data_IF_889030545331
#
_entry.id   IF_889030545331
#
_cell.length_a   1.000
_cell.length_b   1.000
_cell.length_c   1.000
_cell.angle_alpha   90.00
_cell.angle_beta   90.00
_cell.angle_gamma   90.00
#
_symmetry.space_group_name_H-M   'P 1'
#
loop_
_entity.id
_entity.type
_entity.pdbx_description
1 polymer ?
#
# COMPACT_ATOMS: atom_id res chain seq x y z
N UNK A 1 12.33 -5.59 -25.91
CA UNK A 1 13.06 -4.72 -25.02
C UNK A 1 13.47 -5.40 -23.93
N UNK A 2 15.24 -5.21 -23.98
CA UNK A 2 15.89 -5.83 -22.53
C UNK A 2 14.83 -5.24 -21.17
N UNK A 3 14.95 -5.95 -20.72
CA UNK A 3 14.32 -5.74 -18.91
C UNK A 3 15.62 -4.51 -18.45
N UNK A 4 15.53 -3.61 -18.52
CA UNK A 4 16.17 -2.31 -17.63
C UNK A 4 16.11 -2.33 -16.40
N UNK A 5 14.90 -3.28 -15.74
CA UNK A 5 14.79 -3.12 -14.16
C UNK A 5 15.59 -4.19 -14.09
N UNK A 6 16.62 -4.37 -13.19
CA UNK A 6 17.54 -5.12 -13.01
C UNK A 6 18.27 -4.80 -11.05
N UNK A 7 18.76 -5.80 -10.47
CA UNK A 7 19.24 -5.31 -9.04
C UNK A 7 20.31 -3.63 -8.91
N UNK A 8 21.01 -3.94 -10.10
CA UNK A 8 21.65 -2.65 -10.04
C UNK A 8 21.52 -1.62 -10.52
N UNK A 9 19.99 -1.23 -11.15
CA UNK A 9 19.22 -0.61 -11.13
C UNK A 9 18.10 -0.08 -10.04
N UNK A 10 17.85 -0.57 -8.97
CA UNK A 10 16.70 -1.29 -8.49
C UNK A 10 16.31 0.17 -7.68
N UNK A 11 17.67 1.54 -7.07
CA UNK A 11 17.25 2.26 -6.70
C UNK A 11 16.70 3.87 -7.50
N UNK A 12 16.49 3.36 -8.81
CA UNK A 12 16.03 4.15 -9.84
C UNK A 12 14.87 3.64 -10.09
N UNK A 13 14.35 3.17 -9.54
CA UNK A 13 13.13 2.31 -9.76
C UNK A 13 12.01 2.34 -8.11
N UNK A 14 12.95 2.13 -7.42
CA UNK A 14 12.12 2.66 -5.46
C UNK A 14 13.56 3.02 -4.92
N UNK A 15 13.27 3.13 -3.31
CA UNK A 15 13.85 3.24 -2.60
C UNK A 15 13.83 1.69 -1.95
N UNK A 16 14.96 1.21 -1.84
CA UNK A 16 15.14 0.29 -0.57
C UNK A 16 16.07 0.58 0.40
N UNK A 17 16.02 0.03 1.42
CA UNK A 17 16.74 -0.36 2.58
C UNK A 17 17.75 -1.56 2.61
N UNK A 18 17.75 -2.07 1.45
CA UNK A 18 18.88 -3.69 1.26
C UNK A 18 19.87 -3.46 1.43
N UNK A 19 20.48 -2.36 1.11
CA UNK A 19 22.41 -2.17 1.50
C UNK A 19 22.04 -2.12 2.98
N UNK A 20 21.50 -1.59 3.97
CA UNK A 20 21.39 -1.25 5.19
C UNK A 20 20.78 -2.54 6.47
N UNK A 21 19.90 -3.60 5.70
CA UNK A 21 18.92 -4.47 6.04
C UNK A 21 19.66 -5.59 7.01
N UNK A 22 19.54 -5.52 8.19
CA UNK A 22 20.01 -6.92 8.93
C UNK A 22 19.65 -8.46 8.16
N UNK A 23 20.68 -9.01 8.41
CA UNK A 23 20.91 -10.79 8.15
C UNK A 23 20.59 -11.46 9.15
N UNK A 24 19.13 -12.89 8.76
CA UNK A 24 18.79 -12.85 7.85
C UNK A 24 17.69 -12.08 7.49
N UNK A 25 17.34 -11.52 6.16
CA UNK A 25 16.07 -10.90 5.70
C UNK A 25 14.97 -11.83 6.47
N UNK A 26 14.06 -11.24 7.17
CA UNK A 26 12.53 -11.83 7.06
C UNK A 26 11.42 -11.77 6.70
N UNK A 27 11.24 -10.52 6.36
CA UNK A 27 9.96 -10.05 4.91
C UNK A 27 10.63 -9.08 4.56
N UNK A 28 9.46 -8.37 4.09
CA UNK A 28 9.74 -7.58 2.85
C UNK A 28 7.70 -6.08 3.54
N UNK A 29 8.25 -4.83 4.01
CA UNK A 29 7.19 -4.18 3.75
C UNK A 29 7.30 -3.08 2.92
N UNK A 30 6.26 -3.28 1.96
CA UNK A 30 6.08 -2.45 0.75
C UNK A 30 4.92 -0.96 1.58
N UNK A 31 5.53 0.18 0.96
CA UNK A 31 4.72 1.69 0.96
C UNK A 31 4.68 1.96 0.18
N UNK A 32 3.18 2.92 -0.04
CA UNK A 32 3.21 3.33 -1.39
C UNK A 32 2.67 4.87 -1.20
N UNK A 33 2.79 5.80 -2.00
CA UNK A 33 2.86 7.01 -1.83
C UNK A 33 1.36 7.29 -1.66
N UNK A 34 1.15 8.46 -1.30
CA UNK A 34 -0.29 9.26 -1.49
C UNK A 34 -0.09 9.86 -3.10
N UNK A 35 -1.14 10.45 -2.71
CA UNK A 35 -1.38 10.85 -4.29
C UNK A 35 -0.83 12.13 -4.43
N UNK A 36 -0.14 12.18 -5.86
CA UNK A 36 0.94 13.67 -6.24
C UNK A 36 2.49 13.12 -5.44
N UNK A 37 2.66 11.86 -4.85
CA UNK A 37 3.76 11.36 -4.15
C UNK A 37 4.89 11.16 -5.18
N UNK A 38 6.25 11.79 -5.59
CA UNK A 38 7.42 11.47 -6.14
C UNK A 38 8.49 11.75 -5.97
N UNK A 39 8.42 12.02 -4.96
CA UNK A 39 10.26 11.88 -4.13
C UNK A 39 10.81 10.99 -4.37
N UNK A 40 12.22 10.74 -4.76
CA UNK A 40 12.85 9.82 -4.89
C UNK A 40 13.54 10.37 -3.71
N UNK A 41 14.15 9.24 -2.66
CA UNK A 41 14.94 9.51 -1.64
C UNK A 41 16.05 9.09 -2.27
N UNK A 42 17.40 10.50 -0.91
CA UNK A 42 18.31 10.44 -1.44
C UNK A 42 19.40 9.65 -0.55
N UNK A 43 19.00 8.96 0.32
CA UNK A 43 19.45 8.24 1.64
C UNK A 43 18.29 7.58 2.35
N UNK A 44 19.06 6.88 3.50
CA UNK A 44 17.76 6.23 4.55
C UNK A 44 17.03 6.99 5.34
N UNK A 45 15.74 6.20 5.07
CA UNK A 45 14.49 7.07 5.78
C UNK A 45 14.53 6.40 6.99
N UNK A 46 13.92 7.48 7.83
CA UNK A 46 13.87 6.80 9.56
C UNK A 46 13.00 5.40 9.51
N UNK A 47 12.17 5.44 8.64
CA UNK A 47 10.99 4.21 8.38
C UNK A 47 12.19 3.11 7.91
N UNK A 48 12.96 3.17 6.82
CA UNK A 48 14.36 2.37 5.59
C UNK A 48 15.35 1.97 6.68
N UNK A 49 15.52 2.78 8.05
CA UNK A 49 16.43 2.27 9.22
C UNK A 49 15.56 1.60 10.27
N UNK A 50 14.30 1.77 10.63
CA UNK A 50 13.41 0.95 11.72
C UNK A 50 13.41 -0.12 11.52
N UNK A 51 13.17 -0.49 10.24
CA UNK A 51 12.73 -1.96 9.72
C UNK A 51 13.91 -2.86 9.45
N UNK A 52 14.94 -2.22 8.93
CA UNK A 52 16.69 -2.79 8.12
C UNK A 52 17.05 -3.34 9.51
N UNK A 53 16.95 -2.03 11.08
CA UNK A 53 17.43 -2.94 12.18
C UNK A 53 16.69 -3.98 12.80
N UNK A 54 15.60 -4.60 11.90
CA UNK A 54 15.10 -5.77 12.46
C UNK A 54 14.86 -7.07 11.58
N UNK A 55 15.92 -6.44 10.25
CA UNK A 55 15.92 -7.36 9.80
C UNK A 55 14.85 -7.69 8.14
N UNK A 56 14.12 -6.55 7.93
CA UNK A 56 12.89 -6.22 7.07
C UNK A 56 13.30 -5.10 5.69
N UNK A 57 13.38 -5.91 4.67
CA UNK A 57 13.11 -5.07 4.05
C UNK A 57 12.18 -4.12 3.91
N UNK A 58 12.87 -2.76 3.24
CA UNK A 58 11.21 -1.62 2.96
C UNK A 58 11.64 -1.34 1.69
N UNK A 59 10.70 -1.14 1.03
CA UNK A 59 10.61 -0.93 -0.23
C UNK A 59 9.66 -0.23 -0.71
N UNK A 60 9.65 0.84 -1.08
CA UNK A 60 8.91 2.02 -1.83
C UNK A 60 8.86 2.45 -3.04
N UNK A 61 8.21 1.87 -4.08
CA UNK A 61 8.07 1.98 -5.43
C UNK A 61 7.94 3.02 -5.66
N UNK A 62 8.78 3.75 -6.48
CA UNK A 62 8.46 4.96 -7.32
C UNK A 62 7.55 5.06 -8.67
N UNK A 63 5.95 4.45 -7.93
CA UNK A 63 4.93 4.86 -8.90
C UNK A 63 4.37 5.94 -9.76
N UNK A 64 3.88 5.91 -10.62
CA UNK A 64 3.48 7.71 -11.18
C UNK A 64 3.04 8.18 -10.05
N UNK A 65 2.90 9.44 -9.94
CA UNK A 65 2.14 10.02 -8.81
C UNK A 65 0.84 10.10 -8.94
N UNK A 66 0.18 9.41 -9.85
CA UNK A 66 -1.57 9.36 -10.12
C UNK A 66 -2.02 7.57 -10.29
N UNK A 67 -0.97 6.73 -9.92
CA UNK A 67 -1.47 5.38 -10.26
C UNK A 67 -2.61 5.16 -9.58
N UNK A 68 -2.73 5.42 -8.45
CA UNK A 68 -4.32 4.40 -8.15
C UNK A 68 -4.21 2.63 -8.42
N UNK A 69 -3.07 2.47 -7.64
CA UNK A 69 -2.61 1.23 -8.39
C UNK A 69 -3.23 0.25 -9.74
N UNK A 70 -2.94 0.94 -10.88
CA UNK A 70 -3.75 0.66 -11.94
C UNK A 70 -2.59 -0.95 -12.12
N UNK A 71 -3.02 -1.40 -13.19
CA UNK A 71 -2.42 -2.56 -13.84
C UNK A 71 -0.65 -2.80 -13.95
N UNK A 72 -0.46 -1.46 -14.28
CA UNK A 72 0.98 -1.05 -14.77
C UNK A 72 2.11 -1.09 -13.37
N UNK A 73 1.18 -0.54 -12.03
CA UNK A 73 1.61 -0.35 -10.95
C UNK A 73 1.65 -1.52 -10.10
N UNK A 74 0.69 -2.16 -10.10
CA UNK A 74 0.32 -3.63 -9.82
C UNK A 74 1.78 -4.69 -10.74
N UNK A 75 1.88 -4.50 -11.67
CA UNK A 75 2.98 -5.13 -12.48
C UNK A 75 4.38 -5.00 -12.21
N UNK A 76 4.60 -3.44 -12.19
CA UNK A 76 5.92 -2.81 -11.42
C UNK A 76 6.33 -2.97 -10.24
N UNK A 77 5.45 -3.13 -9.30
CA UNK A 77 5.52 -3.39 -8.16
C UNK A 77 5.88 -5.06 -7.79
N UNK A 78 5.44 -5.67 -8.28
CA UNK A 78 5.53 -7.52 -8.77
C UNK A 78 6.59 -7.22 -9.24
N UNK A 79 7.34 -6.83 -9.78
CA UNK A 79 8.53 -7.04 -10.53
C UNK A 79 9.97 -6.58 -9.42
N UNK A 80 9.87 -5.37 -8.95
CA UNK A 80 11.00 -5.43 -7.88
C UNK A 80 10.55 -6.12 -6.59
N UNK A 81 9.26 -6.76 -6.23
CA UNK A 81 9.66 -8.09 -5.35
C UNK A 81 10.34 -9.05 -5.74
N UNK A 82 9.99 -9.30 -7.14
CA UNK A 82 10.65 -10.19 -7.44
C UNK A 82 12.45 -10.21 -7.73
N UNK A 83 12.93 -9.00 -8.16
CA UNK A 83 13.75 -8.60 -7.71
C UNK A 83 14.41 -8.48 -7.12
N UNK A 84 13.91 -8.34 -5.31
CA UNK A 84 14.58 -8.71 -3.97
C UNK A 84 14.40 -9.95 -4.13
N UNK A 85 13.35 -11.01 -3.93
CA UNK A 85 13.64 -12.35 -3.46
C UNK A 85 14.30 -13.12 -4.95
N UNK A 86 14.87 -12.61 -6.05
CA UNK A 86 15.58 -13.60 -6.28
C UNK A 86 17.34 -13.38 -6.40
N UNK A 87 17.49 -11.66 -6.21
CA UNK A 87 18.86 -11.45 -5.44
C UNK A 87 19.01 -11.65 -4.20
N UNK A 88 18.62 -11.95 -3.50
CA UNK A 88 18.45 -12.12 -2.09
C UNK A 88 18.31 -13.91 -1.80
N UNK A 89 18.05 -14.46 -2.64
CA UNK A 89 17.74 -16.29 -2.82
C UNK A 89 16.38 -16.09 -1.73
N UNK A 90 15.48 -15.15 -1.53
CA UNK A 90 14.56 -15.24 -0.36
C UNK A 90 13.53 -16.66 -0.38
N UNK A 91 12.64 -16.88 0.05
CA UNK A 91 11.92 -17.85 -0.16
C UNK A 91 10.69 -17.33 -0.75
N UNK A 92 9.89 -17.82 -1.55
CA UNK A 92 9.05 -17.45 -2.49
C UNK A 92 7.46 -17.16 -1.72
N UNK A 93 7.77 -17.63 -0.35
CA UNK A 93 6.82 -17.93 0.87
C UNK A 93 6.83 -16.45 1.73
N UNK A 94 8.11 -15.59 1.25
CA UNK A 94 8.48 -14.76 2.27
C UNK A 94 7.52 -13.57 2.87
N UNK A 95 7.09 -13.16 3.86
CA UNK A 95 6.41 -12.53 4.58
C UNK A 95 6.58 -11.35 3.84
N UNK A 96 5.35 -11.27 3.33
CA UNK A 96 5.15 -9.31 2.40
C UNK A 96 4.03 -8.56 3.01
N UNK A 97 4.22 -7.96 3.74
CA UNK A 97 3.64 -6.51 4.53
C UNK A 97 2.61 -5.18 3.42
N UNK A 98 2.06 -5.35 3.17
CA UNK A 98 1.08 -3.90 2.52
C UNK A 98 1.01 -2.50 3.31
N UNK A 99 1.63 -1.83 3.30
CA UNK A 99 1.38 -0.51 3.65
C UNK A 99 1.12 0.94 2.88
N UNK A 100 0.57 1.81 3.29
CA UNK A 100 -0.01 3.36 2.62
C UNK A 100 -1.14 4.33 3.72
N UNK A 101 -0.75 5.17 3.06
CA UNK A 101 -1.90 6.27 3.39
C UNK A 101 -2.65 7.30 2.37
N UNK A 102 -3.85 7.60 2.31
CA UNK A 102 -4.45 8.13 1.19
C UNK A 102 -4.72 7.41 0.03
N UNK A 103 -4.23 7.77 -0.90
CA UNK A 103 -4.09 6.72 -2.34
C UNK A 103 -2.88 5.78 -2.06
N UNK A 104 -2.35 6.02 -1.48
CA UNK A 104 -1.33 5.02 -0.77
C UNK A 104 -1.85 3.40 -0.40
N UNK A 105 -2.95 4.10 0.51
CA UNK A 105 -3.99 3.03 1.24
C UNK A 105 -4.83 2.52 0.57
N UNK A 106 -5.19 3.27 -0.69
CA UNK A 106 -6.01 2.59 -1.57
C UNK A 106 -4.96 1.03 -1.80
N UNK A 107 -3.89 1.83 -2.52
CA UNK A 107 -2.59 0.82 -3.54
C UNK A 107 -2.88 -0.19 -2.63
N UNK A 108 -2.20 0.12 -1.32
CA UNK A 108 -1.78 -0.70 -0.21
C UNK A 108 -2.97 -2.34 -0.21
N UNK A 109 -4.20 -1.90 -0.03
CA UNK A 109 -5.20 -2.35 -0.27
C UNK A 109 -5.81 -3.56 -1.68
N UNK A 110 -5.58 -2.49 -2.71
CA UNK A 110 -5.94 -2.83 -3.64
C UNK A 110 -4.75 -4.05 -4.27
N UNK A 111 -3.32 -3.85 -4.00
CA UNK A 111 -2.50 -5.00 -3.73
C UNK A 111 -2.67 -6.28 -3.69
N UNK A 112 -3.32 -6.33 -2.57
CA UNK A 112 -3.78 -7.33 -1.80
C UNK A 112 -4.32 -8.29 -3.17
N UNK A 113 -5.11 -7.77 -3.39
CA UNK A 113 -5.98 -9.13 -4.43
C UNK A 113 -4.69 -8.96 -5.98
N UNK A 114 -4.57 -8.20 -6.17
CA UNK A 114 -3.55 -8.62 -7.38
C UNK A 114 -2.18 -8.75 -7.55
N UNK A 115 -1.67 -8.28 -6.53
CA UNK A 115 -0.15 -9.02 -6.33
C UNK A 115 0.05 -10.58 -6.74
N UNK A 116 0.98 -10.65 -7.11
CA UNK A 116 1.76 -11.99 -7.72
C UNK A 116 2.31 -12.79 -6.49
N UNK A 117 2.98 -11.98 -5.55
CA UNK A 117 2.84 -12.56 -4.07
C UNK A 117 2.07 -12.02 -2.97
N UNK A 118 1.12 -12.48 -2.96
CA UNK A 118 0.10 -11.86 -1.86
C UNK A 118 0.77 -11.80 -0.23
N UNK A 119 0.10 -10.87 -0.19
CA UNK A 119 0.70 -10.31 1.19
C UNK A 119 0.00 -10.68 2.42
N UNK A 120 0.45 -10.74 3.17
CA UNK A 120 -0.11 -11.58 4.59
C UNK A 120 -1.00 -10.72 5.72
N UNK A 121 -0.85 -9.22 5.31
CA UNK A 121 -1.10 -8.46 6.03
C UNK A 121 -1.19 -7.01 5.17
N UNK A 122 -2.46 -6.00 5.87
CA UNK A 122 -2.40 -4.58 5.12
C UNK A 122 -2.24 -4.04 6.16
N UNK A 123 -1.51 -2.66 6.09
CA UNK A 123 -1.85 -1.88 7.50
C UNK A 123 -1.96 -0.13 6.40
N UNK A 124 -3.43 0.56 6.33
CA UNK A 124 -3.79 1.62 5.57
C UNK A 124 -4.16 2.85 6.62
N UNK A 125 -3.64 3.95 6.71
CA UNK A 125 -3.99 5.27 7.31
C UNK A 125 -4.87 5.97 6.09
N UNK A 126 -6.27 6.38 6.38
CA UNK A 126 -7.12 7.36 5.81
C UNK A 126 -6.87 6.65 4.14
N UNK A 127 -7.22 5.12 4.46
CA UNK A 127 -7.39 4.92 2.69
C UNK A 127 -8.62 5.14 1.62
N UNK A 128 -8.26 5.57 0.85
CA UNK A 128 -9.32 5.61 0.01
C UNK A 128 -9.96 4.52 -0.85
N UNK A 129 -11.01 4.05 -0.04
CA UNK A 129 -11.64 2.79 -0.45
C UNK A 129 -12.85 2.78 -0.77
N UNK A 130 -13.59 4.10 -2.13
CA UNK A 130 -14.27 3.74 -2.80
C UNK A 130 -13.82 4.95 -3.68
N UNK A 131 -13.66 4.41 -5.32
CA UNK A 131 -12.65 5.42 -6.13
C UNK A 131 -14.29 6.15 -7.33
N UNK A 132 -15.06 4.99 -7.39
CA UNK A 132 -16.48 6.19 -7.76
C UNK A 132 -17.04 7.37 -6.95
N UNK A 133 -17.21 6.82 -5.27
CA UNK A 133 -17.81 8.12 -4.76
C UNK A 133 -16.56 9.06 -4.80
N UNK A 134 -15.51 8.66 -4.48
CA UNK A 134 -13.76 9.69 -4.75
C UNK A 134 -13.56 10.03 -5.65
N UNK A 135 -14.36 9.54 -6.86
CA UNK A 135 -14.10 11.01 -8.19
C UNK A 135 -14.81 11.69 -7.83
N UNK A 136 -16.23 12.23 -7.42
CA UNK A 136 -17.21 13.30 -6.95
C UNK A 136 -16.39 13.78 -6.15
N UNK A 137 -15.38 13.39 -4.87
CA UNK A 137 -15.56 14.28 -3.59
C UNK A 137 -14.73 15.79 -3.79
N UNK A 138 -13.58 15.64 -5.34
CA UNK A 138 -12.91 17.34 -5.02
C UNK A 138 -12.56 17.46 -6.74
N UNK A 139 -13.13 18.61 -7.11
CA UNK A 139 -12.72 18.91 -8.76
C UNK A 139 -11.35 18.29 -9.14
N UNK A 140 -10.19 18.17 -8.57
CA UNK A 140 -8.69 17.52 -8.80
C UNK A 140 -8.65 16.01 -9.29
N UNK A 141 -9.41 15.53 -8.52
CA UNK A 141 -9.19 13.72 -8.57
C UNK A 141 -9.82 13.59 -9.93
N UNK A 142 -10.80 13.55 -10.91
CA UNK A 142 -11.35 13.43 -11.62
C UNK A 142 -10.08 12.91 -13.41
N UNK A 143 -9.17 14.12 -13.09
CA UNK A 143 -8.45 14.02 -13.76
C UNK A 143 -6.90 12.90 -13.71
N UNK A 144 -6.63 12.91 -12.50
CA UNK A 144 -5.84 11.94 -11.72
C UNK A 144 -6.73 10.37 -12.10
N UNK A 145 -7.60 10.10 -12.03
CA UNK A 145 -8.13 9.01 -12.03
C UNK A 145 -8.35 8.41 -13.70
N UNK A 146 -8.73 9.67 -14.37
CA UNK A 146 -8.67 9.39 -15.67
C UNK A 146 -6.96 9.34 -16.20
N UNK A 147 -6.28 9.59 -15.69
CA UNK A 147 -4.84 9.60 -15.77
C UNK A 147 -4.72 8.34 -16.20
N UNK A 148 -4.88 7.32 -14.57
CA UNK A 148 -4.04 6.14 -14.01
C UNK A 148 -5.03 5.09 -15.01
N UNK A 149 -6.00 5.35 -15.39
CA UNK A 149 -7.02 4.17 -16.06
C UNK A 149 -6.83 4.34 -17.86
N UNK A 150 -6.26 5.37 -18.49
CA UNK A 150 -6.79 6.06 -19.71
C UNK A 150 -7.30 4.93 -20.31
N UNK A 151 -6.01 3.45 -20.55
CA UNK A 151 -6.11 2.87 -21.43
C UNK A 151 -6.64 1.35 -20.86
N UNK A 152 -7.62 1.26 -19.60
CA UNK A 152 -8.59 0.73 -19.45
C UNK A 152 -9.77 0.50 -20.36
N UNK A 153 -9.99 -0.67 -20.55
CA UNK A 153 -11.56 -0.46 -21.65
C UNK A 153 -12.68 -1.20 -20.42
N UNK A 154 -13.65 -0.20 -20.31
CA UNK A 154 -14.89 -0.20 -19.83
C UNK A 154 -15.17 1.05 -19.76
N UNK A 155 -17.00 1.14 -19.19
CA UNK A 155 -17.08 3.02 -18.20
C UNK A 155 -16.25 3.29 -17.65
N UNK A 156 -16.14 4.37 -17.19
CA UNK A 156 -15.35 5.07 -15.99
C UNK A 156 -16.02 3.92 -14.69
N UNK A 157 -17.07 3.86 -14.39
CA UNK A 157 -17.50 3.18 -13.11
C UNK A 157 -16.71 2.08 -12.96
N UNK A 158 -17.51 0.86 -14.17
CA UNK A 158 -16.80 -0.14 -13.85
C UNK A 158 -15.16 -0.17 -13.69
N UNK A 159 -14.17 0.42 -14.67
CA UNK A 159 -13.00 1.19 -14.41
C UNK A 159 -12.43 1.15 -13.07
N UNK A 160 -13.10 2.15 -12.37
CA UNK A 160 -12.73 2.89 -11.09
C UNK A 160 -13.38 1.67 -9.34
N UNK A 161 -14.51 1.06 -10.48
CA UNK A 161 -14.58 -0.48 -9.09
C UNK A 161 -13.46 -1.41 -9.32
N UNK A 162 -13.11 -1.57 -10.56
CA UNK A 162 -11.91 -2.80 -10.53
C UNK A 162 -10.44 -2.30 -9.76
N UNK A 163 -10.61 -1.17 -9.42
CA UNK A 163 -9.84 -0.66 -8.32
C UNK A 163 -9.91 -0.07 -7.02
N UNK A 164 -10.83 -0.12 -6.75
CA UNK A 164 -11.57 0.41 -5.36
C UNK A 164 -11.87 -0.83 -4.69
N UNK A 165 -11.06 -0.80 -3.09
CA UNK A 165 -11.26 -1.52 -2.35
C UNK A 165 -12.32 -2.36 -1.60
N UNK A 166 -13.39 -1.01 -1.81
CA UNK A 166 -14.73 -1.54 -1.24
C UNK A 166 -15.62 -2.46 -2.34
N UNK A 167 -15.12 -2.47 -3.83
CA UNK A 167 -15.78 -3.19 -4.51
C UNK A 167 -14.82 -4.39 -4.45
N UNK A 168 -13.75 -4.35 -4.16
CA UNK A 168 -12.98 -5.83 -4.16
C UNK A 168 -13.03 -6.68 -2.90
N UNK A 169 -13.85 -6.23 -2.19
CA UNK A 169 -14.14 -7.47 -0.53
C UNK A 169 -13.64 -8.44 -0.92
N UNK A 170 -14.77 -8.88 -1.77
CA UNK A 170 -15.05 -10.81 -2.30
C UNK A 170 -13.65 -11.31 -2.68
N UNK A 171 -12.64 -10.80 -3.41
CA UNK A 171 -11.39 -11.10 -3.31
C UNK A 171 -10.37 -10.68 -2.84
N UNK A 172 -11.01 -9.96 -1.94
CA UNK A 172 -9.53 -10.15 -0.57
C UNK A 172 -9.32 -11.15 0.23
N UNK A 173 -8.08 -11.68 0.11
CA UNK A 173 -7.19 -12.90 0.68
C UNK A 173 -7.83 -13.04 2.26
N UNK A 174 -7.48 -14.34 2.74
CA UNK A 174 -7.36 -14.68 4.36
C UNK A 174 -6.21 -13.40 4.33
N UNK A 175 -6.09 -12.43 5.55
CA UNK A 175 -4.93 -11.91 5.53
C UNK A 175 -5.16 -10.78 7.33
N UNK A 176 -4.13 -9.90 7.50
CA UNK A 176 -4.86 -9.00 8.51
C UNK A 176 -4.64 -7.91 8.16
N UNK A 177 -5.97 -7.35 8.54
CA UNK A 177 -5.81 -5.76 7.43
C UNK A 177 -6.27 -5.17 9.03
N UNK A 178 -5.29 -4.05 9.12
CA UNK A 178 -5.17 -2.65 9.82
C UNK A 178 -5.91 -1.77 9.11
N UNK A 179 -6.54 -0.85 9.81
CA UNK A 179 -6.99 0.13 9.27
C UNK A 179 -7.23 1.61 10.32
N UNK A 180 -6.19 2.63 10.07
CA UNK A 180 -6.42 3.59 10.68
C UNK A 180 -7.09 4.93 10.03
N UNK A 181 -8.10 5.73 10.68
CA UNK A 181 -8.68 6.60 9.74
C UNK A 181 -9.16 8.06 10.70
N UNK A 182 -8.37 9.31 10.72
CA UNK A 182 -8.15 10.20 11.27
C UNK A 182 -9.83 10.90 11.14
N UNK A 183 -10.66 11.15 12.44
CA UNK A 183 -11.98 11.67 12.25
C UNK A 183 -12.02 13.01 11.73
N UNK A 184 -11.15 13.75 11.86
CA UNK A 184 -11.26 15.14 11.04
C UNK A 184 -10.57 15.24 9.41
N UNK A 185 -10.63 13.96 8.95
CA UNK A 185 -9.87 14.19 7.50
C UNK A 185 -11.51 14.69 6.34
N UNK A 186 -10.63 15.76 5.94
CA UNK A 186 -11.38 16.24 4.74
C UNK A 186 -11.02 16.22 3.54
N UNK A 187 -10.10 15.36 3.28
CA UNK A 187 -9.66 14.64 2.19
C UNK A 187 -10.34 13.28 1.31
N UNK A 188 -10.40 12.75 2.49
CA UNK A 188 -11.16 11.11 2.32
C UNK A 188 -12.08 11.25 3.37
N UNK A 189 -13.12 10.82 3.19
CA UNK A 189 -14.76 10.99 3.82
C UNK A 189 -14.07 9.68 4.54
N UNK A 190 -14.32 9.57 5.72
CA UNK A 190 -14.03 8.71 6.72
C UNK A 190 -15.73 7.83 6.50
N UNK A 191 -16.92 8.28 6.51
CA UNK A 191 -17.88 7.42 6.79
C UNK A 191 -18.33 6.85 4.97
N UNK A 192 -17.87 7.40 4.00
CA UNK A 192 -17.87 6.70 2.70
C UNK A 192 -16.79 5.77 2.65
N UNK A 193 -15.80 5.89 3.26
CA UNK A 193 -14.35 5.22 2.56
C UNK A 193 -14.32 3.64 3.97
N UNK A 194 -13.19 4.69 4.89
CA UNK A 194 -13.18 3.37 5.61
C UNK A 194 -14.30 2.49 6.88
N UNK A 195 -15.38 3.77 6.83
CA UNK A 195 -16.44 3.21 7.65
C UNK A 195 -16.93 2.15 6.57
N UNK A 196 -17.79 2.09 6.04
CA UNK A 196 -18.17 0.78 5.08
C UNK A 196 -17.15 -0.23 4.35
N UNK A 197 -15.95 0.20 4.27
CA UNK A 197 -14.97 -0.62 3.58
C UNK A 197 -14.83 -1.64 4.86
N UNK A 198 -14.38 -1.55 6.47
CA UNK A 198 -14.85 -1.82 7.30
C UNK A 198 -15.81 -2.90 8.01
N UNK A 199 -17.19 -2.15 7.78
CA UNK A 199 -17.93 -3.33 7.92
C UNK A 199 -18.62 -4.09 6.87
N UNK A 200 -18.46 -3.75 5.89
CA UNK A 200 -18.39 -4.94 4.46
C UNK A 200 -17.04 -5.92 4.77
N UNK A 201 -16.12 -5.64 5.25
CA UNK A 201 -14.65 -6.94 5.24
C UNK A 201 -15.19 -7.46 6.21
N UNK A 202 -15.91 -7.12 7.43
CA UNK A 202 -16.40 -8.30 8.85
C UNK A 202 -17.33 -8.73 8.58
N UNK A 203 -18.29 -7.87 7.59
CA UNK A 203 -19.43 -8.82 7.00
C UNK A 203 -19.18 -10.02 6.54
N UNK A 204 -18.42 -9.85 5.74
CA UNK A 204 -17.21 -11.56 4.70
C UNK A 204 -16.50 -12.09 5.79
N UNK A 205 -16.51 -11.59 6.97
CA UNK A 205 -15.93 -12.90 7.81
C UNK A 205 -14.18 -12.57 7.74
N UNK A 206 -13.83 -11.57 7.28
CA UNK A 206 -12.27 -10.89 7.50
C UNK A 206 -12.22 -10.26 8.62
N UNK A 207 -10.94 -10.70 9.50
CA UNK A 207 -10.64 -9.99 10.73
C UNK A 207 -9.76 -8.52 10.60
N UNK A 208 -10.33 -7.53 11.10
CA UNK A 208 -10.33 -6.05 10.74
C UNK A 208 -10.27 -5.58 11.99
N UNK A 209 -8.90 -5.07 11.98
CA UNK A 209 -8.44 -3.72 13.33
C UNK A 209 -8.41 -2.80 12.98
N UNK A 210 -9.10 -1.85 13.52
CA UNK A 210 -9.80 0.04 13.07
C UNK A 210 -9.70 0.61 13.80
N UNK A 211 -8.62 1.54 14.14
CA UNK A 211 -8.24 2.77 14.94
C UNK A 211 -8.75 3.95 14.17
N UNK A 212 -9.84 4.40 14.83
CA UNK A 212 -10.48 5.94 14.29
C UNK A 212 -9.52 6.95 15.50
N UNK A 213 -8.74 7.68 14.94
CA UNK A 213 -7.69 8.80 15.67
C UNK A 213 -8.45 10.36 15.86
N UNK A 214 -9.04 10.94 16.91
CA UNK A 214 -10.08 11.49 17.47
C UNK A 214 -9.04 12.82 17.09
N UNK A 215 -9.99 13.73 16.70
CA UNK A 215 -9.34 15.14 16.85
C UNK A 215 -8.04 15.57 15.33
N UNK A 216 -8.31 14.38 14.51
CA UNK A 216 -6.68 14.38 13.57
C UNK A 216 -7.21 14.35 12.09
N UNK A 217 -6.68 15.63 11.37
CA UNK A 217 -6.99 15.49 9.85
C UNK A 217 -6.13 14.62 8.98
N UNK A 218 -6.07 14.41 7.80
CA UNK A 218 -6.13 13.49 6.86
C UNK A 218 -4.71 13.09 7.19
N UNK A 219 -4.42 12.08 7.47
CA UNK A 219 -3.12 10.82 7.42
C UNK A 219 -2.18 11.56 8.84
N UNK A 220 -2.56 12.43 9.68
CA UNK A 220 -2.14 12.75 10.38
C UNK A 220 -2.06 11.89 11.77
N UNK A 221 -1.67 10.89 11.92
CA UNK A 221 -1.45 10.49 13.10
C UNK A 221 -0.45 10.83 14.26
N UNK A 222 -0.81 10.63 15.03
CA UNK A 222 0.21 11.32 16.30
C UNK A 222 1.47 10.31 16.39
N UNK A 223 2.33 10.44 17.49
CA UNK A 223 3.86 9.56 17.40
C UNK A 223 3.49 8.61 17.74
N UNK A 224 2.55 8.11 18.87
CA UNK A 224 2.51 6.68 19.55
C UNK A 224 1.62 5.97 18.62
N UNK A 225 0.61 6.55 17.41
CA UNK A 225 -0.39 6.03 16.30
C UNK A 225 0.80 5.29 15.27
N UNK A 226 1.94 6.05 15.09
CA UNK A 226 2.70 6.50 14.13
C UNK A 226 3.66 4.61 14.72
N UNK A 227 4.35 4.40 15.75
CA UNK A 227 4.90 3.71 16.35
C UNK A 227 4.01 2.67 16.14
N UNK A 228 2.40 2.52 16.88
CA UNK A 228 1.58 1.32 16.16
C UNK A 228 1.27 0.91 14.88
N UNK A 229 1.43 1.71 13.95
CA UNK A 229 1.30 1.76 12.65
C UNK A 229 2.33 0.93 12.11
N UNK A 230 3.82 0.97 12.22
CA UNK A 230 4.91 0.48 12.02
C UNK A 230 5.01 -1.49 13.23
N UNK A 231 4.75 -0.74 14.55
CA UNK A 231 4.65 -2.36 15.19
C UNK A 231 3.77 -3.46 14.01
N UNK A 232 2.60 -3.11 13.94
CA UNK A 232 1.96 -4.02 13.38
C UNK A 232 2.19 -4.49 12.39
N UNK A 233 3.71 -3.50 11.39
CA UNK A 233 3.91 -4.51 9.98
C UNK A 233 4.82 -4.72 10.67
N UNK A 234 5.89 -5.23 11.70
CA UNK A 234 7.14 -5.89 11.89
C UNK A 234 6.17 -7.14 12.86
N UNK A 235 5.05 -6.88 13.57
CA UNK A 235 4.32 -8.33 14.36
C UNK A 235 4.11 -9.06 12.92
N UNK A 236 3.05 -8.64 11.87
CA UNK A 236 2.82 -9.12 11.00
C UNK A 236 3.91 -9.96 10.57
N UNK A 237 5.63 -9.62 10.02
CA UNK A 237 6.28 -10.24 9.41
C UNK A 237 7.06 -11.29 10.46
N UNK A 238 7.40 -10.76 11.57
CA UNK A 238 7.65 -11.69 12.43
C UNK A 238 7.39 -13.02 13.13
N UNK A 239 5.85 -13.08 13.59
CA UNK A 239 5.00 -13.97 13.56
C UNK A 239 5.07 -14.91 12.80
N UNK A 240 5.68 -14.73 11.53
CA UNK A 240 5.68 -15.79 10.33
C UNK A 240 6.99 -16.70 10.34
N UNK A 241 7.84 -16.24 11.18
CA UNK A 241 9.38 -16.93 11.03
C UNK A 241 9.61 -17.66 11.70
#
# INVERSE_FOLDING_TARGET
MENIMTYDTLHHFAYSNDRICQKPIRGVVLSFFGLGGQDMYNGDTADGLFFAAKGILYLVPYNNPWAWMNKQAVSYTDELVDLLINHYHLSPNIPIVSTGGSMGGQSALTYMVYARHTPIACIANCPVCDLPFHYTERDDLPRTLYSAFYYEKGSVSEVLQSASPIHLIEKMPEADYIIFHCEKDLAVNKENHSDLFVAGMREQGHRVIYHTVPERGHCDLPENMWALYNDYAVNAVLSRC
#
